data_IF_853999753708
#
_entry.id   IF_853999753708
#
_cell.length_a   1.000
_cell.length_b   1.000
_cell.length_c   1.000
_cell.angle_alpha   90.00
_cell.angle_beta   90.00
_cell.angle_gamma   90.00
#
_symmetry.space_group_name_H-M   'P 1'
#
loop_
_entity.id
_entity.type
_entity.pdbx_description
1 polymer ?
#
# COMPACT_ATOMS: atom_id res chain seq x y z
N UNK A 1 10.49 39.20 12.13
CA UNK A 1 9.15 38.03 11.16
C UNK A 1 9.40 36.52 11.69
N UNK A 2 8.11 36.36 12.11
CA UNK A 2 7.77 34.87 12.47
C UNK A 2 7.78 33.89 11.81
N UNK A 3 9.20 33.44 11.52
CA UNK A 3 9.58 31.87 10.98
C UNK A 3 8.66 31.28 12.38
N UNK A 4 7.77 30.86 11.92
CA UNK A 4 7.39 29.59 13.33
C UNK A 4 6.26 29.10 13.04
N UNK A 5 6.87 27.19 12.78
CA UNK A 5 5.78 25.86 12.85
C UNK A 5 5.24 25.52 11.86
N UNK A 6 5.30 25.32 10.73
CA UNK A 6 4.84 25.21 9.89
C UNK A 6 5.48 23.21 9.43
N UNK A 7 6.48 23.15 9.28
CA UNK A 7 6.92 21.98 8.41
C UNK A 7 6.47 20.56 9.63
N UNK A 8 6.90 20.59 10.84
CA UNK A 8 6.69 19.59 11.44
C UNK A 8 5.58 18.72 12.01
N UNK A 9 4.25 20.21 11.91
CA UNK A 9 2.80 19.21 11.98
C UNK A 9 2.59 18.04 10.98
N UNK A 10 3.14 18.17 10.06
CA UNK A 10 2.88 17.02 8.66
C UNK A 10 4.00 15.94 8.61
N UNK A 11 4.95 15.76 9.16
CA UNK A 11 5.65 14.72 9.55
C UNK A 11 4.86 13.73 9.84
N UNK A 12 4.57 14.22 11.40
CA UNK A 12 3.96 13.46 12.77
C UNK A 12 2.73 13.58 13.08
N UNK A 13 1.54 13.52 12.66
CA UNK A 13 0.73 12.70 13.49
C UNK A 13 0.20 11.24 12.89
N UNK A 14 1.02 10.70 13.79
CA UNK A 14 0.54 8.89 13.79
C UNK A 14 0.60 7.93 13.11
N UNK A 15 0.80 6.69 13.39
CA UNK A 15 0.82 5.45 12.37
C UNK A 15 -0.95 5.24 12.05
N UNK A 16 -1.60 6.19 12.35
CA UNK A 16 -2.88 6.14 11.18
C UNK A 16 -3.11 7.31 10.12
N UNK A 17 -1.71 7.31 9.06
CA UNK A 17 -2.13 7.86 8.23
C UNK A 17 -3.39 7.08 7.18
N UNK A 18 -4.09 8.00 6.47
CA UNK A 18 -4.93 7.36 5.38
C UNK A 18 -4.19 6.74 4.28
N UNK A 19 -3.07 6.91 4.20
CA UNK A 19 -2.23 5.75 3.19
C UNK A 19 -1.88 4.25 4.09
N UNK A 20 -2.29 4.10 5.69
CA UNK A 20 -2.06 2.88 6.42
C UNK A 20 -3.49 2.47 6.44
N UNK A 21 -4.17 3.42 6.57
CA UNK A 21 -5.70 2.38 6.68
C UNK A 21 -5.60 2.30 5.03
N UNK A 22 -5.47 2.29 3.91
CA UNK A 22 -5.67 1.99 2.33
C UNK A 22 -4.85 0.66 2.63
N UNK A 23 -3.71 0.77 3.40
CA UNK A 23 -2.55 -0.36 2.88
C UNK A 23 -3.10 -1.76 3.79
N UNK A 24 -3.53 -1.41 5.03
CA UNK A 24 -4.37 -2.15 5.62
C UNK A 24 -5.30 -2.94 5.05
N UNK A 25 -6.20 -1.87 3.93
CA UNK A 25 -7.35 -2.12 3.67
C UNK A 25 -7.07 -3.16 2.39
N UNK A 26 -6.06 -2.80 2.01
CA UNK A 26 -5.59 -3.89 0.34
C UNK A 26 -4.93 -5.23 1.06
N UNK A 27 -4.23 -5.54 2.53
CA UNK A 27 -4.43 -6.43 2.79
C UNK A 27 -5.61 -7.22 3.03
N UNK A 28 -6.44 -6.79 3.68
CA UNK A 28 -7.68 -7.30 4.22
C UNK A 28 -8.14 -8.01 2.83
N UNK A 29 -8.47 -6.65 1.96
CA UNK A 29 -9.21 -7.19 0.97
C UNK A 29 -8.54 -8.42 0.13
N UNK A 30 -7.10 -8.43 -0.13
CA UNK A 30 -6.60 -9.39 -1.10
C UNK A 30 -6.28 -10.75 0.03
N UNK A 31 -6.32 -10.87 1.42
CA UNK A 31 -6.88 -12.08 2.05
C UNK A 31 -8.46 -12.63 1.49
N UNK A 32 -9.37 -11.72 1.34
CA UNK A 32 -10.91 -11.86 1.22
C UNK A 32 -10.77 -12.18 -0.43
N UNK A 33 -9.97 -11.82 -1.42
CA UNK A 33 -9.64 -11.96 -2.69
C UNK A 33 -9.17 -13.93 -2.61
N UNK A 34 -8.15 -13.85 -1.83
CA UNK A 34 -7.91 -15.46 -2.04
C UNK A 34 -8.68 -16.55 -1.24
N UNK A 35 -9.19 -16.21 -0.40
CA UNK A 35 -10.19 -17.07 0.32
C UNK A 35 -11.39 -17.21 -0.39
N UNK A 36 -12.43 -15.93 -1.29
CA UNK A 36 -13.27 -16.12 -2.11
C UNK A 36 -12.68 -16.87 -2.87
N UNK A 37 -11.05 -17.34 -3.73
CA UNK A 37 -10.67 -17.88 -4.64
C UNK A 37 -10.63 -19.50 -4.76
N UNK A 38 -10.20 -19.63 -3.77
CA UNK A 38 -10.17 -20.55 -2.58
C UNK A 38 -11.70 -21.96 -2.86
N UNK A 39 -12.36 -20.88 -2.34
CA UNK A 39 -14.10 -20.95 -2.44
C UNK A 39 -14.45 -21.63 -3.97
N UNK A 40 -14.14 -20.58 -4.73
CA UNK A 40 -14.58 -20.48 -6.36
C UNK A 40 -14.11 -21.92 -7.08
N UNK A 41 -12.69 -22.25 -6.50
CA UNK A 41 -11.75 -23.26 -7.02
C UNK A 41 -12.17 -24.64 -6.59
N UNK A 42 -12.67 -24.56 -5.50
CA UNK A 42 -13.52 -25.99 -4.86
C UNK A 42 -14.68 -26.60 -5.40
N UNK A 43 -15.30 -25.30 -6.02
CA UNK A 43 -16.90 -25.45 -6.30
C UNK A 43 -17.03 -25.60 -7.61
N UNK A 44 -15.88 -24.99 -8.72
CA UNK A 44 -15.81 -24.75 -9.85
C UNK A 44 -15.09 -26.18 -10.61
N UNK A 45 -14.17 -26.62 -9.58
CA UNK A 45 -13.11 -27.66 -9.82
C UNK A 45 -11.53 -26.79 -10.95
N UNK A 46 -11.97 -25.92 -11.08
CA UNK A 46 -11.06 -24.75 -12.09
C UNK A 46 -11.05 -23.57 -10.99
N UNK A 47 -9.57 -23.17 -11.30
CA UNK A 47 -8.88 -22.12 -11.04
C UNK A 47 -7.20 -21.82 -10.95
N UNK A 48 -7.36 -20.77 -11.78
CA UNK A 48 -6.08 -19.88 -11.77
C UNK A 48 -5.24 -20.18 -11.10
N UNK A 49 -3.95 -20.77 -11.39
CA UNK A 49 -2.98 -20.57 -10.20
C UNK A 49 -2.50 -18.91 -10.43
N UNK A 50 -2.24 -18.34 -11.68
CA UNK A 50 -2.27 -16.93 -11.55
C UNK A 50 -2.70 -15.96 -10.93
N UNK A 51 -4.24 -16.06 -10.77
CA UNK A 51 -5.05 -15.26 -9.69
C UNK A 51 -4.36 -15.05 -8.37
N UNK A 52 -4.14 -16.38 -7.93
CA UNK A 52 -3.65 -16.61 -6.24
C UNK A 52 -2.19 -16.08 -6.25
N UNK A 53 -1.60 -15.94 -7.38
CA UNK A 53 -0.01 -15.71 -7.61
C UNK A 53 -0.22 -13.72 -7.38
N UNK A 54 -1.07 -13.39 -8.27
CA UNK A 54 -1.41 -11.76 -8.07
C UNK A 54 -1.72 -11.50 -7.13
N UNK A 55 -2.36 -12.44 -6.24
CA UNK A 55 -3.11 -11.82 -4.60
C UNK A 55 -2.00 -11.90 -3.80
N UNK A 56 -1.25 -12.90 -3.90
CA UNK A 56 0.15 -13.12 -2.65
C UNK A 56 0.80 -11.47 -3.00
N UNK A 57 1.46 -11.51 -4.60
CA UNK A 57 1.91 -10.29 -4.64
C UNK A 57 1.68 -9.17 -4.60
N UNK A 58 0.73 -8.54 -4.49
CA UNK A 58 -0.36 -7.62 -3.92
C UNK A 58 -0.20 -7.19 -2.72
N UNK A 59 -0.15 -8.86 -1.98
CA UNK A 59 -0.19 -8.92 -0.29
C UNK A 59 1.06 -8.13 -0.03
N UNK A 60 2.11 -9.02 -0.88
CA UNK A 60 3.31 -8.37 -0.43
C UNK A 60 4.04 -6.97 -0.33
N UNK A 61 3.57 -6.38 -1.52
CA UNK A 61 3.76 -5.24 -2.07
C UNK A 61 2.92 -4.01 -0.73
N UNK A 62 1.33 -4.69 -0.72
CA UNK A 62 1.07 -3.48 0.27
C UNK A 62 1.85 -3.35 1.60
N UNK A 63 2.29 -4.88 2.11
CA UNK A 63 3.37 -5.01 3.34
C UNK A 63 4.45 -4.03 3.26
N UNK A 64 5.13 -4.30 2.38
CA UNK A 64 6.61 -3.97 2.10
C UNK A 64 5.93 -1.70 2.28
N UNK A 65 4.70 -1.68 1.60
CA UNK A 65 4.74 -0.39 1.43
C UNK A 65 3.86 -0.07 2.79
N UNK A 66 3.33 -0.67 3.74
CA UNK A 66 3.07 -0.80 5.07
C UNK A 66 4.30 -0.69 6.15
N UNK A 67 5.38 -1.50 5.70
CA UNK A 67 7.07 -1.63 6.24
C UNK A 67 7.53 -0.09 6.70
N UNK A 68 7.73 0.53 5.24
CA UNK A 68 8.13 1.44 4.37
C UNK A 68 7.21 2.90 5.76
N UNK A 69 6.05 3.01 5.70
CA UNK A 69 5.31 3.93 6.64
C UNK A 69 4.94 3.51 7.69
N UNK A 70 5.09 2.61 8.42
CA UNK A 70 5.77 2.51 9.74
C UNK A 70 6.98 2.81 10.13
N UNK A 71 8.12 2.50 9.98
CA UNK A 71 9.53 3.19 9.53
C UNK A 71 9.26 4.87 9.43
N UNK A 72 8.83 5.39 9.26
CA UNK A 72 8.22 6.75 8.62
C UNK A 72 9.20 7.09 7.28
N UNK A 73 9.73 5.89 6.10
CA UNK A 73 10.25 6.21 5.17
C UNK A 73 9.13 6.80 4.05
N UNK A 74 9.17 7.93 4.04
CA UNK A 74 7.96 8.74 2.93
C UNK A 74 9.18 9.05 1.83
N UNK A 75 8.96 8.11 0.84
CA UNK A 75 10.07 8.06 -0.44
C UNK A 75 8.40 8.62 -1.74
N UNK A 76 8.15 9.30 -1.96
CA UNK A 76 6.54 9.69 -2.83
C UNK A 76 7.02 8.61 -4.54
N UNK A 77 8.13 8.35 -4.61
CA UNK A 77 8.49 7.98 -6.11
C UNK A 77 8.98 6.43 -5.95
N UNK A 78 9.51 5.94 -5.07
CA UNK A 78 8.95 4.21 -4.24
C UNK A 78 7.60 3.65 -3.84
N UNK A 79 7.14 4.66 -3.43
CA UNK A 79 5.20 4.41 -2.98
C UNK A 79 4.26 4.29 -4.04
N UNK A 80 4.59 5.57 -4.68
CA UNK A 80 3.79 5.37 -6.73
C UNK A 80 4.15 4.32 -7.17
N UNK A 81 5.38 3.63 -7.16
CA UNK A 81 6.14 2.23 -7.59
C UNK A 81 5.15 0.86 -7.09
N UNK A 82 5.09 1.05 -5.99
CA UNK A 82 4.49 0.39 -5.18
C UNK A 82 2.99 0.22 -5.41
N UNK A 83 2.27 1.06 -5.64
CA UNK A 83 1.23 1.75 -6.27
C UNK A 83 0.64 0.84 -7.07
N UNK A 84 1.30 1.43 -8.00
CA UNK A 84 1.18 1.12 -9.72
C UNK A 84 1.24 0.07 -9.66
N UNK A 85 2.24 -0.90 -9.35
CA UNK A 85 2.72 -2.22 -9.21
C UNK A 85 1.41 -3.41 -8.74
N UNK A 86 0.83 -2.77 -7.79
CA UNK A 86 -0.50 -2.78 -7.10
C UNK A 86 -1.40 -2.67 -7.60
N UNK A 87 -1.48 -1.59 -8.43
CA UNK A 87 -2.78 -1.44 -9.73
C UNK A 87 -2.63 -3.03 -11.03
N UNK A 88 -1.30 -2.85 -10.98
CA UNK A 88 -0.92 -3.88 -12.38
C UNK A 88 -1.79 -5.48 -11.96
N UNK A 89 -1.21 -5.44 -10.57
CA UNK A 89 -1.43 -6.86 -10.17
C UNK A 89 -3.14 -6.99 -9.86
N UNK A 90 -3.80 -6.09 -9.76
CA UNK A 90 -5.12 -6.08 -9.16
C UNK A 90 -5.50 -6.12 -10.72
N UNK A 91 -5.31 -5.31 -12.15
CA UNK A 91 -5.77 -5.49 -13.27
C UNK A 91 -5.20 -7.09 -13.98
N UNK A 92 -4.39 -7.17 -13.87
CA UNK A 92 -4.26 -8.79 -14.26
C UNK A 92 -4.79 -10.06 -13.53
N UNK A 93 -5.00 -9.71 -12.30
CA UNK A 93 -6.27 -10.53 -11.84
C UNK A 93 -7.47 -11.13 -12.39
N UNK A 94 -7.83 -9.52 -12.36
CA UNK A 94 -9.32 -9.46 -12.76
C UNK A 94 -9.44 -9.97 -13.90
N UNK A 95 -8.39 -9.91 -15.37
CA UNK A 95 -8.46 -10.59 -16.44
C UNK A 95 -8.12 -11.79 -16.37
N UNK A 96 -7.33 -12.20 -15.49
CA UNK A 96 -7.06 -14.28 -15.60
C UNK A 96 -8.34 -14.25 -14.72
N UNK A 97 -8.89 -14.11 -14.07
CA UNK A 97 -10.56 -14.79 -13.88
C UNK A 97 -11.53 -14.19 -14.74
N UNK A 98 -11.54 -13.47 -15.70
CA UNK A 98 -12.55 -12.91 -16.66
C UNK A 98 -12.19 -14.11 -17.96
N UNK A 99 -10.95 -14.44 -18.52
CA UNK A 99 -10.64 -15.47 -19.00
C UNK A 99 -10.73 -16.49 -18.88
N UNK A 100 -11.01 -17.25 -17.81
CA UNK A 100 -10.83 -18.36 -17.18
C UNK A 100 -12.48 -19.28 -16.69
N UNK A 101 -13.35 -17.79 -16.20
CA UNK A 101 -14.63 -18.03 -15.96
C UNK A 101 -15.54 -17.59 -16.94
N UNK A 102 -14.95 -16.60 -17.52
CA UNK A 102 -16.11 -15.87 -18.78
C UNK A 102 -17.21 -15.18 -18.09
N UNK A 103 -17.11 -15.37 -16.55
CA UNK A 103 -18.13 -14.98 -15.30
C UNK A 103 -17.64 -13.58 -15.11
N UNK A 104 -18.31 -12.14 -15.61
CA UNK A 104 -17.70 -11.14 -15.28
C UNK A 104 -18.49 -10.79 -13.69
N UNK A 105 -19.46 -11.31 -13.33
CA UNK A 105 -19.56 -11.37 -11.62
C UNK A 105 -19.70 -12.41 -10.92
N UNK A 106 -18.24 -12.75 -10.17
CA UNK A 106 -18.24 -13.35 -8.98
C UNK A 106 -17.34 -12.72 -7.75
N UNK A 107 -17.43 -13.52 -6.62
CA UNK A 107 -16.47 -12.76 -5.71
C UNK A 107 -15.44 -12.71 -5.46
N UNK A 108 -14.69 -13.16 -6.35
CA UNK A 108 -13.40 -12.93 -7.02
C UNK A 108 -13.16 -11.61 -7.52
N UNK A 109 -14.28 -11.62 -8.99
CA UNK A 109 -14.07 -10.19 -9.33
C UNK A 109 -14.32 -8.76 -8.59
N UNK A 110 -15.58 -8.79 -7.73
CA UNK A 110 -16.27 -7.93 -6.83
C UNK A 110 -14.46 -7.57 -5.78
N UNK A 111 -13.74 -8.35 -4.95
CA UNK A 111 -13.00 -8.53 -4.37
C UNK A 111 -11.92 -7.66 -4.71
N UNK A 112 -11.39 -8.15 -5.84
CA UNK A 112 -10.33 -7.82 -7.10
C UNK A 112 -10.55 -5.94 -7.29
N UNK A 113 -12.01 -5.71 -7.69
CA UNK A 113 -12.28 -4.25 -8.27
C UNK A 113 -12.10 -3.67 -7.13
N UNK A 114 -12.49 -3.61 -5.89
CA UNK A 114 -12.74 -3.02 -4.65
C UNK A 114 -11.07 -2.97 -4.30
N UNK A 115 -10.11 -3.73 -4.48
CA UNK A 115 -8.50 -3.91 -4.01
C UNK A 115 -8.23 -2.74 -5.20
N UNK A 116 -8.49 -2.78 -7.08
CA UNK A 116 -8.09 -1.76 -7.56
C UNK A 116 -8.59 -0.38 -7.39
N UNK A 117 -9.44 0.13 -6.50
CA UNK A 117 -10.13 1.17 -6.64
C UNK A 117 -9.67 1.59 -4.98
N UNK A 118 -9.14 0.81 -4.36
CA UNK A 118 -8.12 1.11 -3.04
C UNK A 118 -6.54 1.57 -3.61
N UNK A 119 -6.36 1.13 -4.56
CA UNK A 119 -5.22 1.38 -4.94
C UNK A 119 -5.41 2.36 -5.95
N UNK A 120 -5.71 2.36 -7.02
CA UNK A 120 -6.07 3.95 -7.56
C UNK A 120 -6.44 4.97 -6.37
N UNK A 121 -6.56 4.77 -5.05
CA UNK A 121 -7.03 5.45 -4.32
C UNK A 121 -5.70 6.11 -3.99
N UNK A 122 -4.54 5.31 -2.91
CA UNK A 122 -3.37 5.29 -2.33
C UNK A 122 -2.51 5.98 -3.65
N UNK A 123 -2.86 6.06 -4.41
CA UNK A 123 -1.76 6.37 -5.78
C UNK A 123 -1.79 7.73 -5.52
N UNK A 124 -3.48 8.49 -5.87
CA UNK A 124 -3.81 9.60 -5.64
C UNK A 124 -3.35 10.03 -4.83
N UNK A 125 -3.82 9.89 -3.21
CA UNK A 125 -3.34 10.05 -2.29
C UNK A 125 -2.13 10.54 -1.97
N UNK A 126 -1.12 9.25 -2.30
CA UNK A 126 0.54 9.40 -2.30
C UNK A 126 0.90 10.24 -3.38
N UNK A 127 0.40 10.42 -4.01
CA UNK A 127 0.91 11.88 -5.46
C UNK A 127 0.46 13.06 -4.34
N UNK A 128 -0.61 13.58 -3.53
CA UNK A 128 -1.61 14.43 -3.31
C UNK A 128 -0.77 14.92 -2.26
N UNK A 129 -0.02 14.11 -1.24
CA UNK A 129 -0.11 14.03 0.34
C UNK A 129 1.86 14.37 0.58
N UNK A 130 2.47 13.03 -0.38
CA UNK A 130 3.83 12.69 0.24
C UNK A 130 4.85 13.72 -1.04
N UNK A 131 5.75 14.07 0.16
CA UNK A 131 7.00 14.59 -0.64
C UNK A 131 8.15 13.66 -1.27
N UNK A 132 9.01 14.33 -1.71
CA UNK A 132 9.78 13.55 -2.03
C UNK A 132 11.24 13.62 -1.06
N UNK A 133 10.84 13.61 0.12
CA UNK A 133 12.03 14.12 1.07
C UNK A 133 12.27 12.60 1.99
N UNK A 134 13.12 12.17 1.62
CA UNK A 134 14.14 11.35 2.34
C UNK A 134 14.05 12.27 3.43
N UNK A 135 13.99 12.10 4.61
CA UNK A 135 14.27 12.65 5.68
C UNK A 135 16.29 12.51 5.74
N UNK A 136 16.58 13.12 5.66
CA UNK A 136 18.14 13.26 6.38
C UNK A 136 18.79 11.94 7.67
N UNK A 137 17.89 12.85 8.63
CA UNK A 137 17.02 11.95 9.70
C UNK A 137 17.25 10.78 9.95
N UNK A 138 16.77 10.24 8.66
CA UNK A 138 16.21 8.71 8.90
C UNK A 138 17.01 8.07 8.07
N UNK A 139 17.98 8.95 7.10
CA UNK A 139 19.71 7.73 6.90
C UNK A 139 20.43 8.47 8.01
N UNK A 140 20.47 9.23 8.57
CA UNK A 140 21.70 9.32 9.51
C UNK A 140 21.11 8.58 10.83
N UNK A 141 19.88 8.19 10.93
CA UNK A 141 19.71 7.59 12.64
C UNK A 141 19.10 6.15 11.63
N UNK A 142 19.08 5.18 10.75
CA UNK A 142 19.13 4.21 10.23
C UNK A 142 19.43 3.08 10.94
N UNK A 143 18.96 2.22 12.13
CA UNK A 143 18.88 1.07 12.55
C UNK A 143 19.78 2.04 14.03
N UNK A 144 19.61 2.71 14.39
CA UNK A 144 19.80 3.84 15.52
C UNK A 144 18.85 3.59 16.25
N UNK A 145 18.23 2.88 17.42
CA UNK A 145 17.02 2.83 18.26
C UNK A 145 17.12 3.93 19.04
N UNK A 146 16.97 5.37 18.39
CA UNK A 146 16.66 6.39 19.19
C UNK A 146 15.23 7.21 18.98
N UNK A 147 14.84 7.44 20.45
CA UNK A 147 13.26 8.16 20.92
C UNK A 147 13.28 8.96 20.25
N UNK A 148 11.59 9.02 19.68
CA UNK A 148 10.91 10.16 18.64
C UNK A 148 11.46 11.84 19.17
N UNK A 149 11.68 11.72 19.79
CA UNK A 149 12.11 13.56 20.88
C UNK A 149 14.16 14.18 20.51
N UNK A 150 14.68 12.71 20.16
CA UNK A 150 15.89 13.53 19.31
C UNK A 150 15.70 13.18 17.78
N UNK A 151 14.44 12.84 17.22
CA UNK A 151 14.64 13.01 16.08
C UNK A 151 13.62 14.61 15.53
N UNK A 152 13.01 15.34 16.47
CA UNK A 152 12.28 16.27 16.62
C UNK A 152 13.44 17.88 16.53
N UNK A 153 14.55 17.25 17.12
CA UNK A 153 16.07 18.03 17.91
C UNK A 153 16.30 18.63 16.28
N UNK A 154 16.73 17.37 15.31
CA UNK A 154 17.93 17.28 14.42
C UNK A 154 17.42 18.09 13.40
N UNK A 155 15.73 18.45 13.45
CA UNK A 155 15.56 18.95 11.77
C UNK A 155 15.27 20.53 12.59
N UNK A 156 15.40 20.87 13.73
CA UNK A 156 15.84 22.23 13.81
C UNK A 156 16.94 22.78 13.46
N UNK A 157 17.77 22.18 13.50
CA UNK A 157 19.31 22.58 13.27
C UNK A 157 19.66 22.54 10.88
N UNK A 158 19.09 22.06 10.69
CA UNK A 158 18.92 21.85 8.99
C UNK A 158 17.64 22.87 8.55
#
# INVERSE_FOLDING_TARGET
>A
MPLDNKPYKYLIVYPFNVLTICKIQLVILSILSFYAYEVERRRTGSGSVLVATFDILAIGTSLISLWFIVEKFFWRKLETGLDAFGIFTSIASIFANFVLTFEPFCLVTFTHTLTLATWIFAIFWTWRECFNNVSNLFIAEWGNGTEDVEIEQLDQHF
#
